data_IF_117551426565
#
_entry.id   IF_117551426565
#
_cell.length_a   1.000
_cell.length_b   1.000
_cell.length_c   1.000
_cell.angle_alpha   90.00
_cell.angle_beta   90.00
_cell.angle_gamma   90.00
#
_symmetry.space_group_name_H-M   'P 1'
#
loop_
_entity.id
_entity.type
_entity.pdbx_description
1 polymer ?
#
# COMPACT_ATOMS: atom_id res chain seq x y z
N UNK A 1 -63.88 -17.67 -4.17
CA UNK A 1 -63.11 -17.52 -5.07
C UNK A 1 -62.59 -16.21 -4.80
N UNK A 2 -61.89 -16.14 -4.02
CA UNK A 2 -60.98 -14.92 -3.50
C UNK A 2 -59.47 -15.23 -2.57
N UNK A 3 -59.01 -15.04 -3.36
CA UNK A 3 -57.07 -15.20 -2.68
C UNK A 3 -56.96 -14.00 -2.41
N UNK A 4 -56.76 -13.12 -1.15
CA UNK A 4 -56.48 -12.20 -0.62
C UNK A 4 -54.61 -12.67 -0.54
N UNK A 5 -54.36 -12.03 -1.42
CA UNK A 5 -52.74 -11.68 -1.57
C UNK A 5 -52.58 -11.00 -0.82
N UNK A 6 -51.89 -11.03 0.42
CA UNK A 6 -50.67 -10.25 1.42
C UNK A 6 -49.85 -9.77 0.61
N UNK A 7 -49.26 -8.39 0.21
CA UNK A 7 -48.57 -8.22 -0.09
C UNK A 7 -47.31 -8.11 0.81
N UNK A 8 -46.22 -8.92 0.72
CA UNK A 8 -45.30 -8.91 1.77
C UNK A 8 -44.11 -7.84 0.86
N UNK A 9 -44.01 -6.07 1.13
CA UNK A 9 -42.88 -5.62 0.65
C UNK A 9 -43.29 -4.23 1.90
N UNK A 10 -41.92 -5.10 3.01
CA UNK A 10 -41.48 -4.28 4.30
C UNK A 10 -40.86 -2.60 3.33
N UNK A 11 -41.66 -1.72 3.49
CA UNK A 11 -40.82 -0.18 3.30
C UNK A 11 -39.42 -0.29 4.03
N UNK A 12 -38.66 -0.47 3.20
CA UNK A 12 -37.50 -0.20 3.53
C UNK A 12 -36.76 0.98 4.30
N UNK A 13 -36.79 1.65 5.53
CA UNK A 13 -36.28 2.79 6.27
C UNK A 13 -35.57 3.27 6.63
N UNK A 14 -34.60 3.99 6.39
CA UNK A 14 -32.90 4.15 6.76
C UNK A 14 -33.10 5.34 7.90
N UNK A 15 -32.71 5.25 9.26
CA UNK A 15 -32.44 6.10 10.36
C UNK A 15 -31.37 6.66 10.60
N UNK A 16 -31.06 8.13 10.47
CA UNK A 16 -29.80 8.64 10.90
C UNK A 16 -28.86 7.31 11.84
N UNK A 17 -27.72 7.12 11.86
CA UNK A 17 -27.31 6.28 13.04
C UNK A 17 -26.17 7.78 13.26
N UNK A 18 -25.58 8.45 13.01
CA UNK A 18 -25.07 9.52 13.50
C UNK A 18 -24.49 10.72 12.36
N UNK A 19 -24.14 11.84 12.69
CA UNK A 19 -24.21 13.18 12.08
C UNK A 19 -22.72 13.73 12.55
N UNK A 20 -21.81 14.07 11.70
CA UNK A 20 -20.61 15.18 11.82
C UNK A 20 -20.44 16.06 11.40
N UNK A 21 -20.32 17.14 11.53
CA UNK A 21 -20.27 18.54 10.96
C UNK A 21 -18.64 18.58 11.19
N UNK A 22 -18.18 18.75 10.00
CA UNK A 22 -16.75 18.74 9.97
C UNK A 22 -16.49 20.45 9.59
N UNK A 23 -15.39 20.90 10.18
CA UNK A 23 -15.59 22.60 9.64
C UNK A 23 -14.81 22.68 8.51
N UNK A 24 -15.43 23.50 7.86
CA UNK A 24 -15.20 24.31 6.44
C UNK A 24 -15.47 23.75 5.15
N UNK A 25 -15.36 24.07 4.32
CA UNK A 25 -15.92 23.32 2.48
C UNK A 25 -15.03 22.11 2.21
N UNK A 26 -16.01 21.36 2.19
CA UNK A 26 -15.50 20.32 1.76
C UNK A 26 -15.04 20.19 0.22
N UNK A 27 -13.63 19.52 0.19
CA UNK A 27 -13.25 19.20 -1.17
C UNK A 27 -13.01 17.56 -1.21
N UNK A 28 -13.93 17.04 -2.61
CA UNK A 28 -14.06 15.64 -2.61
C UNK A 28 -12.78 15.24 -2.48
N UNK A 29 -12.15 14.68 -1.78
CA UNK A 29 -11.51 13.46 -1.68
C UNK A 29 -11.97 12.23 -1.03
N UNK A 30 -13.05 11.79 -1.59
CA UNK A 30 -13.77 10.74 -0.66
C UNK A 30 -13.16 9.60 -0.74
N UNK A 31 -12.23 8.90 -0.26
CA UNK A 31 -11.74 7.59 -0.46
C UNK A 31 -12.38 6.54 0.34
N UNK A 32 -13.23 5.97 0.23
CA UNK A 32 -13.95 4.75 1.22
C UNK A 32 -12.89 3.76 0.65
N UNK A 33 -12.78 2.77 1.88
CA UNK A 33 -11.72 1.77 1.84
C UNK A 33 -12.34 0.82 0.49
N UNK A 34 -11.96 0.40 -0.63
CA UNK A 34 -11.98 -0.85 -1.57
C UNK A 34 -11.26 -1.72 -0.65
N UNK A 35 -12.17 -2.90 -0.42
CA UNK A 35 -11.23 -4.21 0.33
C UNK A 35 -10.51 -4.42 -0.46
N UNK A 36 -9.51 -4.38 0.37
CA UNK A 36 -8.21 -4.97 -0.14
C UNK A 36 -7.88 -6.32 0.42
N UNK A 37 -7.29 -7.52 0.29
CA UNK A 37 -6.41 -8.22 0.78
C UNK A 37 -5.69 -8.03 1.96
N UNK A 38 -5.10 -8.05 2.88
CA UNK A 38 -3.98 -8.22 3.69
C UNK A 38 -3.39 -9.67 3.83
N UNK A 39 -2.14 -9.78 3.68
CA UNK A 39 -2.04 -10.98 4.38
C UNK A 39 -1.06 -10.95 6.05
N UNK A 40 -0.33 -9.65 5.54
CA UNK A 40 0.15 -9.84 6.96
C UNK A 40 -0.63 -8.68 7.97
N UNK A 41 -0.95 -8.88 9.36
CA UNK A 41 -1.87 -8.19 10.28
C UNK A 41 -0.92 -7.42 11.29
N UNK A 42 0.34 -8.18 11.29
CA UNK A 42 1.49 -7.13 12.28
C UNK A 42 2.58 -6.95 11.85
N UNK A 43 3.40 -6.33 12.11
CA UNK A 43 4.91 -5.60 11.25
C UNK A 43 5.46 -5.85 13.06
N UNK A 44 6.83 -6.89 12.68
CA UNK A 44 7.81 -6.76 13.95
C UNK A 44 8.46 -6.20 13.60
N UNK A 45 9.20 -5.45 14.67
CA UNK A 45 10.30 -4.50 15.32
C UNK A 45 11.18 -5.17 15.57
N UNK A 46 12.13 -4.10 15.50
CA UNK A 46 13.99 -4.37 15.95
C UNK A 46 13.74 -5.53 17.70
N UNK A 47 12.98 -5.10 18.23
CA UNK A 47 13.10 -5.28 19.71
C UNK A 47 12.56 -6.93 19.76
N UNK A 48 12.09 -6.99 18.75
CA UNK A 48 11.15 -8.14 18.84
C UNK A 48 9.62 -8.22 19.29
N UNK A 49 9.65 -6.60 19.15
CA UNK A 49 7.93 -6.19 19.39
C UNK A 49 7.25 -6.53 18.32
N UNK A 50 5.76 -6.32 18.07
CA UNK A 50 5.14 -6.54 17.12
C UNK A 50 3.81 -5.61 16.83
N UNK A 51 3.50 -4.58 15.82
CA UNK A 51 2.86 -3.50 16.14
C UNK A 51 1.73 -4.38 14.94
N UNK A 52 0.41 -4.23 15.60
CA UNK A 52 -0.55 -4.24 15.04
C UNK A 52 -1.01 -3.80 14.43
N UNK A 53 -1.37 -3.85 12.74
CA UNK A 53 -2.10 -3.45 11.88
C UNK A 53 -3.59 -2.97 12.79
N UNK A 54 -3.88 -1.55 12.50
CA UNK A 54 -5.03 -1.22 12.41
C UNK A 54 -5.92 -1.37 11.12
N UNK A 55 -6.57 -2.50 11.16
CA UNK A 55 -7.19 -2.82 9.74
C UNK A 55 -9.15 -2.80 9.77
N UNK A 56 -9.90 -1.95 9.31
CA UNK A 56 -11.07 -1.58 8.99
C UNK A 56 -11.71 -1.55 7.93
N UNK A 57 -12.70 -2.20 7.60
CA UNK A 57 -13.85 -1.75 6.61
C UNK A 57 -14.31 -0.22 6.76
N UNK A 58 -14.55 0.22 7.66
CA UNK A 58 -15.70 1.19 8.10
C UNK A 58 -14.44 2.07 8.01
N UNK A 59 -13.79 2.15 7.25
CA UNK A 59 -12.63 3.17 7.40
C UNK A 59 -12.74 4.55 6.16
N UNK A 60 -13.27 5.83 6.78
CA UNK A 60 -13.17 7.35 5.43
C UNK A 60 -12.36 7.78 6.20
N UNK A 61 -11.36 8.14 5.18
CA UNK A 61 -10.42 9.47 4.86
C UNK A 61 -10.98 10.51 4.31
N UNK A 62 -11.30 11.83 5.06
CA UNK A 62 -11.76 13.27 4.39
C UNK A 62 -10.51 14.13 4.44
N UNK A 63 -10.21 14.82 3.56
CA UNK A 63 -10.09 15.83 3.89
C UNK A 63 -10.55 17.45 3.66
N UNK A 64 -10.31 18.19 4.60
CA UNK A 64 -11.08 19.49 3.99
C UNK A 64 -9.93 20.26 4.35
N UNK A 65 -10.03 21.37 2.84
CA UNK A 65 -9.45 22.24 2.81
C UNK A 65 -10.06 23.83 2.94
N UNK A 66 -9.78 24.52 3.82
CA UNK A 66 -9.99 25.84 4.06
C UNK A 66 -9.03 27.22 3.31
N UNK A 67 -9.11 28.21 2.69
CA UNK A 67 -10.84 28.90 2.13
C UNK A 67 -10.87 27.51 1.44
N UNK A 68 -11.89 27.52 0.87
CA UNK A 68 -12.77 26.96 -0.57
C UNK A 68 -11.81 27.16 -2.10
N UNK A 69 -11.28 25.82 -1.87
CA UNK A 69 -9.65 26.00 -3.37
C UNK A 69 -10.93 26.35 -4.60
N UNK A 70 -10.95 27.44 -5.01
CA UNK A 70 -11.50 27.70 -6.37
C UNK A 70 -10.54 28.69 -7.01
N UNK A 71 -9.63 28.79 -6.67
CA UNK A 71 -8.62 29.97 -6.93
C UNK A 71 -7.73 29.20 -7.19
N UNK A 72 -6.68 29.57 -8.09
CA UNK A 72 -5.25 29.55 -8.55
C UNK A 72 -4.73 29.00 -7.32
N UNK A 73 -3.31 28.44 -7.48
CA UNK A 73 -2.11 28.42 -6.12
C UNK A 73 -1.33 29.96 -6.20
N UNK A 74 -1.74 29.87 -4.63
CA UNK A 74 -1.02 31.42 -4.88
C UNK A 74 -2.30 32.60 -4.78
N UNK A 75 -3.58 32.63 -4.70
CA UNK A 75 -4.64 32.86 -4.81
C UNK A 75 -5.33 33.52 -2.93
N UNK A 76 -4.24 32.89 -2.06
CA UNK A 76 -4.90 32.84 -0.71
C UNK A 76 -3.49 33.05 0.36
N UNK A 77 -3.43 33.52 1.50
CA UNK A 77 -2.26 34.15 1.90
C UNK A 77 -1.96 32.65 2.88
N UNK A 78 -0.94 32.04 3.27
CA UNK A 78 -0.63 31.09 4.08
C UNK A 78 -1.20 31.71 5.59
N UNK A 79 -1.46 32.22 5.95
CA UNK A 79 -2.15 32.67 7.35
C UNK A 79 -3.76 31.99 7.25
N UNK A 80 -4.45 32.31 6.01
CA UNK A 80 -5.79 31.66 6.04
C UNK A 80 -5.73 30.59 5.59
N UNK A 81 -4.81 29.72 4.78
CA UNK A 81 -4.81 28.82 4.00
C UNK A 81 -4.94 27.49 5.48
N UNK A 82 -5.53 26.25 5.35
CA UNK A 82 -5.14 25.16 6.10
C UNK A 82 -5.64 24.06 5.64
N UNK A 83 -5.27 22.62 5.89
CA UNK A 83 -6.04 21.66 5.22
C UNK A 83 -5.63 21.02 6.67
N UNK A 84 -6.92 20.20 6.98
CA UNK A 84 -7.55 19.36 7.98
C UNK A 84 -7.68 17.91 7.54
N UNK A 85 -7.11 16.64 7.72
CA UNK A 85 -7.48 15.80 7.65
C UNK A 85 -8.07 14.69 9.04
N UNK A 86 -8.95 14.00 8.45
CA UNK A 86 -9.89 13.26 9.65
C UNK A 86 -9.86 11.51 8.70
N UNK A 87 -9.55 11.20 9.91
CA UNK A 87 -9.79 8.98 9.97
C UNK A 87 -10.66 9.13 10.47
N UNK A 88 -12.34 8.49 9.76
CA UNK A 88 -13.33 8.74 11.06
C UNK A 88 -14.00 6.95 9.93
N UNK A 89 -14.53 6.20 11.91
CA UNK A 89 -15.16 5.19 11.14
C UNK A 89 -16.76 5.60 10.80
N UNK A 90 -16.97 5.08 9.77
CA UNK A 90 -18.18 5.09 9.14
C UNK A 90 -19.24 4.25 9.79
N UNK A 91 -19.19 3.22 10.73
CA UNK A 91 -19.79 3.07 11.09
C UNK A 91 -20.99 3.82 12.49
N UNK A 92 -19.84 4.06 13.57
CA UNK A 92 -20.03 4.76 14.74
C UNK A 92 -20.09 6.36 14.21
N UNK A 93 -19.40 6.93 13.15
CA UNK A 93 -18.74 8.62 13.32
C UNK A 93 -17.93 8.96 14.10
N UNK A 94 -17.14 8.02 14.54
CA UNK A 94 -15.99 8.47 15.31
C UNK A 94 -14.98 9.14 14.74
N UNK A 95 -14.29 10.14 15.16
CA UNK A 95 -13.37 10.53 14.58
C UNK A 95 -12.09 9.87 15.46
N UNK A 96 -11.18 9.04 14.20
CA UNK A 96 -10.35 7.98 14.83
C UNK A 96 -8.63 8.48 15.15
N UNK A 97 -8.41 9.66 14.30
CA UNK A 97 -7.17 10.66 14.05
C UNK A 97 -7.54 11.96 13.30
N UNK A 98 -6.89 13.04 13.29
CA UNK A 98 -7.15 14.12 12.66
C UNK A 98 -5.96 14.90 12.51
N UNK A 99 -5.74 15.37 11.82
CA UNK A 99 -4.02 16.02 10.99
C UNK A 99 -4.47 17.88 10.87
N UNK A 100 -3.49 18.16 11.45
CA UNK A 100 -3.96 19.83 10.63
C UNK A 100 -2.43 20.17 9.99
N UNK A 101 -2.19 20.87 9.05
CA UNK A 101 -1.28 21.19 7.89
C UNK A 101 -1.72 22.76 7.79
N UNK A 102 -1.47 23.44 8.41
CA UNK A 102 -1.55 25.25 8.42
C UNK A 102 0.01 25.34 7.02
N UNK A 103 -1.03 26.69 6.36
CA UNK A 103 -0.16 27.13 5.01
C UNK A 103 -0.51 26.26 3.99
N UNK A 104 -1.46 25.22 3.93
CA UNK A 104 -1.68 24.49 3.02
C UNK A 104 -2.41 24.41 2.26
N UNK A 105 -2.67 24.50 0.74
CA UNK A 105 -4.02 24.51 -0.11
C UNK A 105 -3.86 22.74 -0.87
N UNK A 106 -5.54 22.60 -1.79
CA UNK A 106 -5.20 21.95 -2.48
C UNK A 106 -4.91 21.81 -4.03
N UNK A 107 -5.00 21.24 -5.05
CA UNK A 107 -6.35 20.12 -4.99
C UNK A 107 -5.61 19.13 -4.22
N UNK A 108 -6.26 18.18 -2.90
CA UNK A 108 -5.39 16.85 -2.26
C UNK A 108 -6.23 15.91 -3.28
N UNK A 109 -5.00 15.06 -3.42
CA UNK A 109 -5.12 13.78 -3.59
C UNK A 109 -4.88 12.76 -2.60
N UNK A 110 -5.90 11.56 -2.44
CA UNK A 110 -5.48 10.60 -1.42
C UNK A 110 -5.15 9.02 -1.96
N UNK A 111 -4.92 8.39 -1.45
CA UNK A 111 -4.82 6.88 -1.48
C UNK A 111 -5.30 6.27 0.05
N UNK A 112 -5.67 5.37 0.27
CA UNK A 112 -6.03 4.47 0.72
C UNK A 112 -5.80 3.09 0.80
N UNK A 113 -4.98 2.30 1.78
CA UNK A 113 -4.50 0.90 1.13
C UNK A 113 -4.19 0.03 2.81
N UNK A 114 -4.62 -0.92 3.15
CA UNK A 114 -4.71 -1.66 4.39
C UNK A 114 -4.62 -0.83 5.85
N UNK A 115 -3.66 -0.18 6.19
CA UNK A 115 -3.35 0.37 7.26
C UNK A 115 -2.63 1.66 6.90
N UNK A 116 -3.01 1.88 5.82
CA UNK A 116 -1.78 3.42 5.84
C UNK A 116 -2.85 4.42 4.78
N UNK A 117 -2.54 5.73 4.52
CA UNK A 117 -3.31 6.67 3.79
C UNK A 117 -1.64 7.60 3.67
N UNK A 118 -1.47 7.76 1.89
CA UNK A 118 -0.87 8.63 1.49
C UNK A 118 -1.69 9.80 0.86
N UNK A 119 -1.52 10.72 1.00
CA UNK A 119 -1.75 12.15 0.53
C UNK A 119 -0.73 13.49 0.28
N UNK A 120 -1.07 13.97 -1.08
CA UNK A 120 -1.12 15.06 -1.79
C UNK A 120 -1.54 16.13 -1.78
N UNK A 121 -1.03 17.33 -1.18
CA UNK A 121 -1.24 18.79 -1.34
C UNK A 121 -0.35 19.75 -1.66
N UNK A 122 -0.39 21.14 -1.74
CA UNK A 122 0.69 21.99 -2.25
C UNK A 122 0.89 22.72 -0.85
N UNK A 123 2.17 22.73 0.02
CA UNK A 123 2.97 24.09 1.09
C UNK A 123 2.92 25.15 0.31
N UNK A 124 1.85 26.35 0.97
CA UNK A 124 2.67 27.73 0.71
C UNK A 124 3.58 28.47 1.26
N UNK A 125 3.99 28.08 2.60
CA UNK A 125 4.72 28.65 3.10
C UNK A 125 6.38 27.91 2.42
N UNK A 126 6.53 26.58 2.39
CA UNK A 126 7.34 25.80 1.65
C UNK A 126 7.87 26.41 0.03
N UNK A 127 6.54 26.70 -0.59
CA UNK A 127 5.96 26.90 -2.09
C UNK A 127 6.51 25.78 -2.89
N UNK A 128 6.02 24.32 -1.98
CA UNK A 128 6.07 23.10 -2.61
C UNK A 128 5.46 22.22 -2.56
N UNK A 129 4.95 21.38 -3.78
CA UNK A 129 4.06 20.40 -3.18
C UNK A 129 4.87 19.07 -1.84
N UNK A 130 3.87 18.34 -1.16
CA UNK A 130 4.22 17.65 0.21
C UNK A 130 3.18 16.29 0.03
N UNK A 131 3.75 15.33 0.11
CA UNK A 131 2.83 13.92 0.02
C UNK A 131 3.33 13.40 1.60
N UNK A 132 2.11 13.41 2.35
CA UNK A 132 1.86 13.02 3.99
C UNK A 132 2.01 11.44 4.01
N UNK A 133 2.36 10.85 4.20
CA UNK A 133 1.99 9.27 4.93
C UNK A 133 1.37 9.02 6.09
N UNK A 134 0.58 8.62 6.52
CA UNK A 134 -0.07 8.16 8.02
C UNK A 134 -0.31 6.56 7.98
N UNK A 135 0.87 5.93 9.20
CA UNK A 135 0.23 4.31 9.41
C UNK A 135 -0.73 4.66 10.80
N UNK A 136 -1.28 3.39 10.59
CA UNK A 136 -2.50 3.39 12.05
C UNK A 136 -2.42 2.23 12.54
N UNK A 137 -2.08 1.77 13.90
CA UNK A 137 -1.61 0.71 14.47
C UNK A 137 -2.58 0.02 16.07
N UNK A 138 -3.19 -0.81 15.81
CA UNK A 138 -3.97 -1.60 17.13
C UNK A 138 -3.11 -1.51 18.57
N UNK A 139 -3.26 -0.43 19.56
CA UNK A 139 -2.63 -0.81 20.51
C UNK A 139 -3.36 -1.68 21.34
N UNK A 140 -4.23 -1.91 20.92
CA UNK A 140 -5.18 -2.74 22.16
C UNK A 140 -4.74 -4.40 22.12
N UNK A 141 -3.95 -4.58 21.34
CA UNK A 141 -3.25 -6.01 21.19
C UNK A 141 -2.06 -5.69 21.39
N UNK A 142 -1.37 -5.06 22.25
CA UNK A 142 0.08 -4.41 22.85
C UNK A 142 0.14 -5.72 23.94
N UNK A 143 -0.63 -6.00 24.69
CA UNK A 143 -0.69 -7.22 25.92
C UNK A 143 -0.30 -8.32 25.11
N UNK A 144 -0.60 -8.64 23.34
CA UNK A 144 0.30 -9.92 23.01
C UNK A 144 1.11 -10.09 21.74
N UNK A 145 2.07 -9.40 22.60
CA UNK A 145 3.11 -8.72 21.86
C UNK A 145 4.58 -10.00 21.50
N UNK A 146 4.25 -11.38 22.10
CA UNK A 146 4.92 -12.28 21.93
C UNK A 146 5.13 -12.85 19.90
N UNK A 147 6.11 -12.47 19.31
CA UNK A 147 6.78 -13.20 18.36
C UNK A 147 6.86 -14.68 17.85
N UNK A 148 6.88 -15.19 19.21
CA UNK A 148 6.94 -16.39 19.13
C UNK A 148 5.84 -17.09 19.07
N UNK A 149 4.66 -16.56 19.90
CA UNK A 149 3.03 -16.91 19.61
C UNK A 149 2.32 -16.68 18.13
N UNK A 150 3.14 -15.52 17.29
CA UNK A 150 2.97 -15.01 15.84
C UNK A 150 3.37 -16.03 14.93
N UNK A 151 4.51 -17.22 15.70
CA UNK A 151 5.63 -17.65 14.47
C UNK A 151 4.79 -19.52 14.63
N UNK A 152 4.24 -19.38 16.31
CA UNK A 152 4.14 -21.10 16.65
C UNK A 152 3.02 -21.00 17.17
N UNK A 153 2.49 -20.04 17.95
CA UNK A 153 1.25 -19.82 18.50
C UNK A 153 -0.15 -20.07 17.78
N UNK A 154 -0.81 -19.71 18.43
CA UNK A 154 -2.33 -20.25 17.86
C UNK A 154 -3.22 -18.51 18.53
N UNK A 155 -2.55 -17.55 17.38
CA UNK A 155 -2.90 -16.52 17.77
C UNK A 155 -4.20 -16.60 17.11
N UNK A 156 -5.19 -15.95 17.80
CA UNK A 156 -6.52 -15.67 17.61
C UNK A 156 -7.16 -14.32 16.63
N UNK A 157 -6.33 -14.81 15.36
CA UNK A 157 -6.78 -13.60 13.77
C UNK A 157 -7.75 -13.69 13.48
N UNK A 158 -8.72 -14.64 13.76
CA UNK A 158 -10.16 -14.95 13.73
C UNK A 158 -10.70 -14.13 14.53
N UNK A 159 -10.35 -13.52 15.69
CA UNK A 159 -11.42 -12.48 16.59
C UNK A 159 -12.12 -11.45 15.88
N UNK A 160 -13.56 -11.29 15.89
CA UNK A 160 -14.08 -10.87 15.34
C UNK A 160 -14.10 -9.43 15.72
N UNK A 161 -13.08 -8.43 14.92
CA UNK A 161 -13.68 -6.82 14.92
C UNK A 161 -14.56 -6.26 14.86
N UNK A 162 -14.79 -5.69 16.03
CA UNK A 162 -16.31 -4.53 16.06
C UNK A 162 -16.11 -3.11 16.33
N UNK A 163 -16.41 -2.04 14.85
CA UNK A 163 -16.23 -0.68 15.15
C UNK A 163 -17.02 -0.52 16.45
N UNK A 164 -17.87 -1.14 17.11
CA UNK A 164 -18.08 -0.77 18.72
C UNK A 164 -17.01 -0.91 19.49
N UNK A 165 -16.09 -1.77 19.38
CA UNK A 165 -15.02 -2.26 20.34
C UNK A 165 -14.37 -1.21 21.28
N UNK A 166 -14.32 -0.09 20.41
CA UNK A 166 -13.69 1.34 20.68
C UNK A 166 -11.86 0.76 20.78
N UNK A 167 -11.04 0.27 19.78
CA UNK A 167 -10.07 -0.11 19.69
C UNK A 167 -8.95 1.37 20.00
N UNK A 168 -7.67 0.86 21.09
CA UNK A 168 -6.91 2.08 21.22
C UNK A 168 -5.78 2.44 19.95
N UNK A 169 -5.64 3.25 19.45
CA UNK A 169 -5.31 4.09 17.91
C UNK A 169 -3.86 4.52 18.10
N UNK A 170 -2.47 3.62 17.39
CA UNK A 170 -1.12 4.56 17.40
C UNK A 170 -1.39 5.08 15.90
N UNK A 171 -0.80 6.17 15.62
CA UNK A 171 -1.25 6.89 14.54
C UNK A 171 0.62 7.18 14.45
N UNK A 172 1.29 6.80 13.16
CA UNK A 172 2.71 6.93 12.86
C UNK A 172 2.29 7.60 11.62
N UNK A 173 3.30 9.57 11.51
CA UNK A 173 3.01 10.41 10.55
C UNK A 173 4.21 10.60 9.85
N UNK A 174 4.56 10.88 8.75
CA UNK A 174 5.56 12.16 8.07
C UNK A 174 5.55 12.68 7.37
N UNK A 175 5.58 13.61 6.74
CA UNK A 175 5.71 14.64 5.53
C UNK A 175 6.69 14.45 4.52
N UNK A 176 6.79 14.18 2.98
CA UNK A 176 8.06 14.48 2.19
C UNK A 176 7.89 15.59 1.25
N UNK A 177 8.82 16.01 1.03
CA UNK A 177 8.72 16.90 -0.62
C UNK A 177 8.30 16.19 -2.05
N UNK A 178 7.68 16.59 -2.87
CA UNK A 178 7.06 16.13 -3.76
C UNK A 178 7.47 16.97 -5.23
N UNK A 179 7.95 16.70 -6.56
CA UNK A 179 9.01 17.90 -7.08
C UNK A 179 7.29 18.34 -7.89
N UNK A 180 6.14 17.67 -8.49
CA UNK A 180 5.29 17.90 -9.30
C UNK A 180 3.85 17.69 -8.49
N UNK A 181 2.91 18.39 -9.25
CA UNK A 181 1.41 18.13 -9.01
C UNK A 181 1.09 16.93 -9.32
N UNK A 182 -0.22 16.39 -8.52
CA UNK A 182 -0.54 14.97 -9.20
C UNK A 182 -1.92 14.86 -9.38
N UNK A 183 -1.61 13.83 -10.70
CA UNK A 183 -3.38 14.26 -11.66
C UNK A 183 -4.06 13.41 -10.93
N UNK A 184 -3.58 11.46 -10.82
CA UNK A 184 -3.83 10.96 -10.04
C UNK A 184 -2.73 9.74 -9.41
N UNK A 185 -3.46 9.27 -8.23
CA UNK A 185 -3.01 8.12 -7.18
C UNK A 185 -3.92 6.99 -7.65
N UNK A 186 -2.85 5.80 -6.79
CA UNK A 186 -3.35 4.48 -6.77
C UNK A 186 -2.52 3.98 -6.52
N UNK A 187 -2.94 2.46 -5.76
CA UNK A 187 -1.93 1.27 -5.43
C UNK A 187 -2.15 0.18 -5.94
N UNK A 188 -1.10 -0.47 -6.27
CA UNK A 188 -0.71 -1.84 -6.61
C UNK A 188 -1.32 -2.75 -5.66
N UNK A 189 -2.12 -3.59 -6.00
CA UNK A 189 -2.96 -4.40 -5.78
C UNK A 189 -2.87 -5.81 -6.51
N UNK A 190 -2.48 -7.38 -5.32
CA UNK A 190 -2.13 -8.43 -5.31
C UNK A 190 -3.32 -9.44 -4.89
N UNK A 191 -3.34 -10.31 -5.43
CA UNK A 191 -4.49 -11.38 -4.77
C UNK A 191 -4.61 -11.72 -3.69
N UNK A 192 -3.32 -12.05 -2.81
CA UNK A 192 -3.18 -12.16 -1.57
C UNK A 192 -2.49 -11.09 -0.83
N UNK A 193 -2.09 -10.01 -1.55
CA UNK A 193 -1.28 -8.87 -0.43
C UNK A 193 -0.09 -9.29 -0.01
N UNK A 194 0.56 -10.32 -0.41
CA UNK A 194 2.39 -10.46 -0.04
C UNK A 194 2.94 -9.42 -0.80
N UNK A 195 3.33 -9.06 -1.64
CA UNK A 195 3.69 -8.70 -3.10
C UNK A 195 4.12 -7.19 -1.61
N UNK A 196 5.12 -6.23 -2.41
CA UNK A 196 4.91 -5.24 -1.46
C UNK A 196 4.22 -3.51 -2.72
N UNK A 197 4.13 -2.80 -2.13
CA UNK A 197 3.01 -2.13 -2.35
C UNK A 197 3.84 -1.29 -3.02
N UNK A 198 3.49 -0.79 -4.28
CA UNK A 198 4.18 0.75 -5.09
C UNK A 198 2.74 1.78 -5.42
N UNK A 199 2.80 2.45 -4.66
CA UNK A 199 1.83 3.95 -5.36
C UNK A 199 2.28 4.20 -6.43
N UNK A 200 1.16 4.07 -7.47
CA UNK A 200 1.00 4.47 -8.91
C UNK A 200 0.43 6.05 -8.35
N UNK A 201 1.74 7.34 -8.89
CA UNK A 201 1.65 8.45 -8.94
C UNK A 201 1.22 8.72 -10.69
N UNK A 202 0.20 9.84 -11.37
CA UNK A 202 -0.17 10.07 -12.05
C UNK A 202 0.35 11.17 -12.48
N UNK A 203 1.67 11.55 -12.90
CA UNK A 203 2.43 12.66 -13.34
C UNK A 203 1.67 14.30 -14.54
N UNK A 204 1.83 15.24 -13.74
CA UNK A 204 1.58 16.37 -14.88
C UNK A 204 1.96 15.83 -16.17
N UNK A 205 3.10 15.31 -16.55
CA UNK A 205 3.62 14.92 -17.60
C UNK A 205 2.80 13.66 -18.44
N UNK A 206 1.63 13.43 -17.94
CA UNK A 206 0.83 12.41 -18.44
C UNK A 206 1.41 10.90 -18.54
N UNK A 207 2.09 10.41 -17.46
CA UNK A 207 3.23 9.13 -17.23
C UNK A 207 2.81 8.83 -15.88
N UNK A 208 3.36 7.33 -15.47
CA UNK A 208 2.45 7.25 -14.52
C UNK A 208 4.21 6.27 -13.56
N UNK A 209 4.17 7.30 -12.66
CA UNK A 209 5.08 6.70 -11.58
C UNK A 209 4.92 5.68 -10.67
N UNK A 210 5.78 4.52 -10.73
CA UNK A 210 5.11 3.86 -9.39
C UNK A 210 7.12 3.57 -8.43
N UNK A 211 6.46 4.14 -7.71
CA UNK A 211 6.81 4.66 -6.32
C UNK A 211 6.79 3.65 -4.93
N UNK A 212 8.10 3.03 -4.89
CA UNK A 212 7.85 1.80 -3.83
C UNK A 212 7.48 2.45 -2.48
N UNK A 213 6.04 1.81 -1.60
CA UNK A 213 5.81 2.34 -0.39
C UNK A 213 7.15 2.44 0.80
N UNK A 214 8.21 1.82 0.71
CA UNK A 214 9.19 2.40 1.71
C UNK A 214 9.69 3.70 1.70
N UNK A 215 9.80 4.32 0.34
CA UNK A 215 10.08 5.45 0.66
C UNK A 215 8.97 6.54 1.39
N UNK A 216 7.33 5.89 2.04
CA UNK A 216 6.72 6.77 2.37
C UNK A 216 6.53 6.02 3.83
N UNK A 217 7.58 5.54 4.26
CA UNK A 217 7.51 4.78 5.92
C UNK A 217 7.93 6.25 6.52
N UNK A 218 6.33 6.14 7.62
CA UNK A 218 6.53 7.54 8.46
C UNK A 218 8.16 6.78 10.09
N UNK A 219 8.49 5.97 9.97
CA UNK A 219 9.56 5.43 10.60
C UNK A 219 11.06 5.82 10.04
N UNK A 220 11.32 6.38 9.08
CA UNK A 220 12.41 6.74 8.32
C UNK A 220 13.19 7.91 9.11
N UNK A 221 14.03 8.14 10.19
CA UNK A 221 14.92 8.83 10.59
C UNK A 221 16.30 9.32 10.07
N UNK A 222 16.89 10.65 9.92
CA UNK A 222 17.66 10.95 9.26
C UNK A 222 18.78 10.19 9.92
N UNK A 223 18.91 9.37 10.72
CA UNK A 223 20.30 8.80 11.50
C UNK A 223 19.57 7.39 12.05
N UNK A 224 19.47 6.50 10.99
CA UNK A 224 18.79 4.77 11.26
C UNK A 224 19.99 4.39 12.15
N UNK A 225 19.41 3.67 13.17
CA UNK A 225 20.36 2.56 13.85
C UNK A 225 20.97 1.42 13.23
N UNK A 226 21.95 1.15 13.63
CA UNK A 226 22.07 -0.24 13.18
C UNK A 226 21.23 -1.15 13.00
N UNK A 227 20.19 -1.04 13.86
CA UNK A 227 19.18 -2.80 13.78
C UNK A 227 18.03 -1.80 13.12
N UNK A 228 17.68 -0.71 13.42
CA UNK A 228 16.53 0.18 12.13
C UNK A 228 17.17 -0.55 9.96
N UNK A 229 18.85 -0.51 10.13
CA UNK A 229 18.95 -0.76 8.93
C UNK A 229 18.86 -2.34 8.66
N UNK A 230 19.05 -2.87 9.93
CA UNK A 230 18.50 -4.02 9.89
C UNK A 230 16.97 -4.49 8.96
N UNK A 231 16.13 -4.33 9.75
CA UNK A 231 14.90 -4.37 8.80
C UNK A 231 14.85 -3.91 7.69
N UNK A 232 15.80 -2.91 7.29
CA UNK A 232 15.80 -2.14 5.45
C UNK A 232 14.92 -0.80 5.84
N UNK A 233 14.88 -0.28 6.93
CA UNK A 233 14.55 1.40 6.70
C UNK A 233 15.94 2.27 6.36
N UNK A 234 15.12 2.64 5.12
CA UNK A 234 16.00 3.84 4.65
C UNK A 234 15.95 5.19 5.09
N UNK A 235 17.05 5.57 5.10
CA UNK A 235 17.59 7.35 5.62
C UNK A 235 16.32 8.22 5.51
N UNK A 236 15.95 8.82 6.48
CA UNK A 236 15.13 10.13 6.03
C UNK A 236 15.52 10.75 5.11
N UNK A 237 14.99 11.05 3.71
CA UNK A 237 15.29 12.43 2.78
C UNK A 237 14.17 13.24 3.00
N UNK A 238 14.62 14.67 3.03
CA UNK A 238 12.95 14.98 2.73
C UNK A 238 12.22 15.32 1.61
N UNK A 239 13.21 14.86 0.20
CA UNK A 239 12.36 14.63 -1.05
C UNK A 239 12.46 13.48 -1.40
N UNK A 240 11.13 13.06 -2.11
CA UNK A 240 10.76 11.77 -2.77
C UNK A 240 11.50 11.34 -4.00
N UNK A 241 12.58 10.85 -4.11
CA UNK A 241 13.11 10.36 -5.09
C UNK A 241 12.21 10.10 -6.85
N UNK A 242 12.71 10.57 -7.87
CA UNK A 242 11.72 10.72 -9.48
C UNK A 242 12.79 9.93 -9.85
N UNK A 243 12.67 8.53 -10.20
CA UNK A 243 13.68 7.63 -10.75
C UNK A 243 13.08 7.29 -12.26
N UNK A 244 13.92 7.79 -12.87
CA UNK A 244 13.39 7.01 -14.31
C UNK A 244 12.88 5.98 -14.78
N UNK A 245 13.91 5.36 -14.68
CA UNK A 245 12.97 3.86 -14.62
C UNK A 245 11.68 3.26 -14.13
N UNK A 246 11.46 4.29 -12.72
CA UNK A 246 10.05 3.60 -11.75
C UNK A 246 9.32 3.55 -12.51
N UNK A 247 9.01 4.51 -14.17
CA UNK A 247 7.81 4.68 -14.68
C UNK A 247 7.15 3.69 -14.98
N UNK A 248 5.55 3.50 -15.13
CA UNK A 248 5.50 2.39 -15.55
C UNK A 248 4.90 2.59 -16.82
N UNK A 249 4.67 3.94 -17.64
CA UNK A 249 4.30 4.03 -19.00
C UNK A 249 5.66 4.12 -19.42
N UNK A 250 7.03 3.79 -19.30
CA UNK A 250 8.11 3.85 -19.64
C UNK A 250 8.23 5.25 -20.54
N UNK A 251 8.36 5.27 -21.53
CA UNK A 251 8.73 6.48 -22.97
C UNK A 251 7.20 7.03 -23.34
N UNK A 252 6.26 5.93 -22.81
CA UNK A 252 4.75 6.40 -23.54
C UNK A 252 4.01 7.68 -22.45
N UNK A 253 3.15 8.41 -23.22
CA UNK A 253 2.28 9.66 -22.60
C UNK A 253 1.28 8.68 -22.62
N UNK A 254 0.30 9.44 -21.21
CA UNK A 254 -1.61 8.70 -21.63
C UNK A 254 -2.27 10.14 -21.08
N UNK A 255 -2.29 11.10 -22.99
CA UNK A 255 -2.92 12.27 -22.66
C UNK A 255 -3.62 12.30 -22.10
N UNK A 256 -4.05 13.25 -21.27
CA UNK A 256 -5.00 13.90 -20.41
C UNK A 256 -5.36 13.05 -19.58
N UNK A 257 -4.28 12.33 -18.36
CA UNK A 257 -4.32 10.95 -18.01
C UNK A 257 -5.33 11.77 -16.51
N UNK A 258 -6.44 11.01 -16.58
CA UNK A 258 -7.94 11.08 -15.38
C UNK A 258 -7.48 9.81 -14.00
N UNK A 259 -7.39 9.09 -14.57
CA UNK A 259 -7.37 7.91 -13.52
C UNK A 259 -6.40 6.80 -13.90
N UNK A 260 -5.89 6.31 -12.40
CA UNK A 260 -5.31 4.55 -12.70
C UNK A 260 -6.25 3.74 -11.55
N UNK A 261 -6.25 2.31 -12.77
CA UNK A 261 -6.43 1.36 -11.71
C UNK A 261 -5.46 -0.01 -11.59
N UNK A 262 -5.61 -0.27 -10.72
CA UNK A 262 -4.60 -1.51 -10.62
C UNK A 262 -5.87 -2.85 -10.21
N UNK A 263 -5.28 -4.03 -11.07
CA UNK A 263 -6.24 -5.09 -10.47
C UNK A 263 -5.37 -5.99 -9.98
N UNK A 264 -5.76 -6.42 -8.88
CA UNK A 264 -4.54 -8.07 -9.02
C UNK A 264 -4.79 -8.85 -10.53
N UNK A 265 -3.70 -9.70 -10.63
CA UNK A 265 -3.44 -10.74 -11.82
C UNK A 265 -3.35 -12.05 -10.72
N UNK A 266 -3.61 -13.31 -11.38
CA UNK A 266 -2.92 -14.58 -11.29
C UNK A 266 -2.06 -15.05 -10.45
N UNK A 267 -1.38 -14.28 -10.76
CA UNK A 267 0.24 -14.50 -10.20
C UNK A 267 0.36 -13.68 -8.90
N UNK A 268 0.73 -13.67 -7.99
CA UNK A 268 1.07 -13.17 -7.34
C UNK A 268 2.33 -11.76 -7.05
N UNK A 269 3.04 -12.05 -7.99
CA UNK A 269 4.25 -11.20 -7.63
C UNK A 269 3.75 -10.32 -8.80
N UNK A 270 2.77 -10.44 -9.85
CA UNK A 270 1.77 -9.56 -10.65
C UNK A 270 0.82 -8.52 -10.11
N UNK A 271 0.20 -7.40 -11.35
CA UNK A 271 -0.31 -7.02 -10.68
C UNK A 271 -0.52 -6.40 -12.61
N UNK A 272 -1.93 -6.17 -13.02
CA UNK A 272 -2.46 -5.32 -13.92
C UNK A 272 -2.96 -4.01 -13.82
N UNK A 273 -2.20 -3.20 -14.60
CA UNK A 273 -2.47 -1.46 -14.29
C UNK A 273 -2.92 -0.89 -15.54
N UNK A 274 -4.43 -0.25 -15.33
CA UNK A 274 -4.69 0.28 -16.56
C UNK A 274 -5.01 1.83 -16.30
N UNK A 275 -4.61 2.60 -16.91
CA UNK A 275 -4.50 4.52 -16.67
C UNK A 275 -5.06 4.75 -18.11
N UNK A 276 -6.23 5.62 -17.78
CA UNK A 276 -6.89 6.08 -19.04
C UNK A 276 -6.94 7.67 -18.63
N UNK A 277 -7.33 8.60 -19.80
CA UNK A 277 -7.31 9.69 -19.95
C UNK A 277 -8.12 9.94 -21.32
N UNK A 278 -7.27 10.90 -22.29
CA UNK A 278 -8.21 10.46 -23.87
C UNK A 278 -7.05 9.79 -24.49
N UNK A 279 -5.81 9.18 -24.05
CA UNK A 279 -5.47 7.72 -24.03
C UNK A 279 -6.05 6.47 -23.61
N UNK A 280 -5.40 5.18 -23.58
CA UNK A 280 -5.46 4.12 -23.06
C UNK A 280 -4.39 3.28 -22.91
N UNK A 281 -3.98 3.20 -21.70
CA UNK A 281 -2.69 2.15 -21.03
C UNK A 281 -2.80 0.97 -20.78
N UNK A 282 -2.24 0.11 -20.74
CA UNK A 282 -2.66 -1.20 -20.31
C UNK A 282 -0.86 -1.71 -20.01
N UNK A 283 -0.57 -2.47 -18.75
CA UNK A 283 0.91 -3.41 -18.42
C UNK A 283 0.58 -3.51 -17.29
N UNK A 284 1.56 -5.33 -17.21
CA UNK A 284 1.65 -5.76 -16.22
C UNK A 284 2.86 -4.87 -15.30
N UNK A 285 2.63 -4.75 -14.27
CA UNK A 285 3.55 -4.64 -13.24
C UNK A 285 3.93 -5.54 -12.39
N UNK A 286 5.04 -5.49 -11.93
CA UNK A 286 5.34 -6.81 -10.81
C UNK A 286 6.46 -5.81 -9.43
N UNK A 287 5.53 -5.43 -8.35
CA UNK A 287 6.72 -4.43 -7.92
C UNK A 287 7.95 -4.72 -6.99
N UNK A 288 7.42 -6.49 -6.44
CA UNK A 288 9.04 -7.27 -6.00
C UNK A 288 9.89 -8.07 -7.15
N UNK A 289 9.62 -8.21 -8.16
CA UNK A 289 10.25 -8.67 -9.31
C UNK A 289 9.04 -9.94 -9.46
N UNK A 290 9.07 -10.72 -10.32
CA UNK A 290 8.45 -11.89 -11.03
C UNK A 290 9.45 -13.02 -10.03
N UNK A 291 8.63 -13.60 -8.27
CA UNK A 291 9.40 -14.18 -7.60
C UNK A 291 8.35 -15.77 -8.10
N UNK A 292 7.06 -15.69 -8.34
CA UNK A 292 6.68 -16.88 -8.81
C UNK A 292 6.42 -17.16 -9.88
N UNK A 293 7.24 -16.48 -11.31
CA UNK A 293 7.81 -17.04 -12.58
C UNK A 293 9.60 -17.12 -12.34
N UNK A 294 9.47 -18.36 -13.75
CA UNK A 294 10.94 -18.60 -13.82
C UNK A 294 10.87 -17.12 -14.76
N UNK A 295 12.25 -16.84 -14.38
CA UNK A 295 12.48 -15.49 -15.41
C UNK A 295 13.19 -15.99 -16.86
N UNK A 296 12.51 -14.70 -17.37
CA UNK A 296 12.73 -14.98 -18.87
C UNK A 296 14.45 -15.84 -19.39
N UNK A 297 15.57 -14.92 -18.64
CA UNK A 297 17.27 -15.30 -18.88
C UNK A 297 17.51 -16.53 -18.22
N UNK A 298 16.71 -17.54 -17.78
CA UNK A 298 16.36 -18.60 -17.48
C UNK A 298 17.11 -19.55 -18.12
N UNK A 299 18.62 -20.21 -18.23
CA UNK A 299 19.60 -20.82 -19.29
C UNK A 299 18.74 -22.58 -19.04
N UNK A 300 17.80 -22.71 -20.18
CA UNK A 300 17.39 -24.23 -19.67
C UNK A 300 18.40 -24.87 -20.13
N UNK A 301 19.16 -24.51 -21.32
CA UNK A 301 20.18 -25.75 -22.20
C UNK A 301 21.11 -26.10 -21.07
N UNK A 302 21.73 -25.42 -19.72
CA UNK A 302 22.69 -25.38 -18.78
C UNK A 302 22.40 -26.26 -18.30
N UNK A 303 21.06 -25.94 -17.95
CA UNK A 303 20.46 -27.26 -16.69
C UNK A 303 20.30 -28.51 -17.01
N UNK A 304 20.16 -28.17 -18.80
CA UNK A 304 20.15 -29.75 -19.24
C UNK A 304 21.49 -30.89 -19.23
N UNK A 305 22.55 -29.69 -19.63
CA UNK A 305 23.86 -30.00 -19.73
C UNK A 305 24.72 -31.05 -18.41
N UNK A 306 23.78 -30.32 -17.51
CA UNK A 306 24.42 -30.78 -16.17
C UNK A 306 23.44 -31.66 -15.71
N UNK A 307 22.37 -31.87 -16.08
CA UNK A 307 21.64 -33.13 -15.36
C UNK A 307 22.31 -34.33 -16.46
N UNK A 308 22.40 -34.35 -17.73
CA UNK A 308 23.09 -35.21 -18.46
C UNK A 308 24.42 -35.35 -17.81
N UNK A 309 25.24 -34.71 -17.42
CA UNK A 309 26.53 -34.82 -16.88
C UNK A 309 26.82 -35.16 -15.73
N UNK A 310 25.96 -34.97 -14.80
CA UNK A 310 25.53 -35.94 -13.51
C UNK A 310 25.47 -37.66 -13.55
N UNK A 311 24.46 -37.51 -14.79
CA UNK A 311 24.17 -38.91 -15.22
C UNK A 311 25.10 -39.47 -15.34
N UNK A 312 25.66 -39.32 -16.28
CA UNK A 312 27.49 -39.79 -16.92
C UNK A 312 28.18 -40.10 -15.80
N UNK A 313 28.37 -39.13 -14.49
CA UNK A 313 29.42 -39.19 -13.44
C UNK A 313 28.64 -39.96 -13.09
N UNK A 314 27.56 -40.46 -12.27
CA UNK A 314 27.01 -41.42 -11.41
C UNK A 314 27.33 -43.02 -12.12
N UNK A 315 27.35 -42.80 -13.61
CA UNK A 315 26.87 -44.12 -14.25
C UNK A 315 28.69 -44.86 -14.36
N UNK A 316 29.81 -43.42 -14.48
CA UNK A 316 30.88 -43.89 -14.80
C UNK A 316 31.49 -44.11 -13.09
N UNK A 317 31.28 -43.57 -12.01
CA UNK A 317 31.56 -43.31 -10.57
C UNK A 317 30.90 -45.01 -10.13
N UNK A 318 30.17 -45.69 -10.45
CA UNK A 318 29.26 -46.87 -10.46
C UNK A 318 30.23 -47.97 -10.91
N UNK A 319 30.94 -47.60 -12.10
CA UNK A 319 31.88 -49.07 -12.64
C UNK A 319 32.92 -49.18 -11.75
N UNK A 320 33.64 -47.72 -11.55
CA UNK A 320 34.39 -47.73 -11.34
C UNK A 320 34.07 -47.95 -9.55
N UNK A 321 33.32 -47.97 -8.95
CA UNK A 321 33.43 -48.47 -7.51
C UNK A 321 33.35 -49.78 -7.32
N UNK A 322 32.51 -50.56 -8.56
CA UNK A 322 32.20 -52.25 -8.44
C UNK A 322 33.47 -52.79 -9.08
N UNK A 323 34.23 -51.74 -10.00
CA UNK A 323 35.70 -52.65 -10.16
C UNK A 323 36.57 -52.38 -8.88
N UNK A 324 36.59 -51.51 -7.85
CA UNK A 324 37.10 -51.39 -7.18
C UNK A 324 36.78 -52.25 -5.89
N UNK A 325 35.84 -52.47 -5.56
CA UNK A 325 35.17 -53.28 -4.80
C UNK A 325 35.43 -54.70 -4.69
N UNK A 326 35.50 -55.29 -6.81
CA UNK A 326 35.79 -56.51 -7.20
C UNK A 326 37.44 -56.69 -6.68
N UNK A 327 37.97 -55.48 -6.80
CA UNK A 327 39.52 -55.92 -6.34
C UNK A 327 40.04 -56.03 -5.39
N UNK A 328 39.17 -54.85 -4.26
CA UNK A 328 39.31 -54.71 -2.37
C UNK A 328 39.18 -56.48 -1.70
N UNK A 329 38.18 -56.86 -2.77
CA UNK A 329 37.46 -58.20 -1.85
C UNK A 329 38.41 -59.64 -2.93
N UNK A 330 39.16 -59.56 -4.30
CA UNK A 330 40.13 -60.47 -4.32
C UNK A 330 41.82 -60.41 -3.84
N UNK A 331 41.87 -59.42 -3.06
CA UNK A 331 43.05 -59.28 -1.74
C UNK A 331 42.81 -60.28 -0.79
#
# INVERSE_FOLDING_TARGET
>A
MHVLKQNLFGTASGSPSWDQDVAGPRQDGHIGDVLKVVHTQARVMEDRDVLYKYISKNLLFVATVAPKAAAAIGSVTPDEAWLVVYLIDTVTGRILHRMTHYGSQGPVRAVFSENWVVYHYFNLRAHRYEMSVIEFYDLSRADNKDVWKLILGKHNLTSPISSYSRPEIMTKSQSYFFTHSVKAMDVTLTAKGITAKQLLIGTIGDQVLGLDKRFLDPRRSANPTPAEREEGIMPYTDTLPIIPQSYVTHSLKVEGLRGIISVPAKLESTTLVFAYGVDLFFTRVAPSRTYDSLTEDFSYALLLITIVALVAAIFVTWILSERKELRDKWR
#
